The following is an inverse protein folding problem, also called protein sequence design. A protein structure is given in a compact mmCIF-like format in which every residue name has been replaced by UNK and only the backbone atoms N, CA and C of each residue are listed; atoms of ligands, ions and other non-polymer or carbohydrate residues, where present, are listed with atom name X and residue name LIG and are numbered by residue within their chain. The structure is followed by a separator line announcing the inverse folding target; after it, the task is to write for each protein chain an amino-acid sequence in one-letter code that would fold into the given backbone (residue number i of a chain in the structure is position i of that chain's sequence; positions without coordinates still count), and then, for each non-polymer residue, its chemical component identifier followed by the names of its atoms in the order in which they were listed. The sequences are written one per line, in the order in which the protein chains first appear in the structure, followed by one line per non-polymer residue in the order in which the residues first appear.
data_IF_768004529358
#
_entry.id   IF_768004529358
#
_cell.length_a   1.000
_cell.length_b   1.000
_cell.length_c   1.000
_cell.angle_alpha   90.00
_cell.angle_beta   90.00
_cell.angle_gamma   90.00
#
_symmetry.space_group_name_H-M   'P 1'
#
loop_
_entity.id
_entity.type
_entity.pdbx_description
1 polymer ?
#
# COMPACT_ATOMS: atom_id res chain seq x y z
N UNK A 1 0.28 -23.36 -15.75
CA UNK A 1 -0.14 -23.02 -14.82
C UNK A 1 -0.31 -23.71 -13.98
N UNK A 2 0.37 -23.01 -12.50
CA UNK A 2 0.20 -23.90 -11.48
C UNK A 2 -1.40 -23.91 -11.23
N UNK A 3 -2.24 -25.15 -10.83
CA UNK A 3 -3.83 -24.86 -10.40
C UNK A 3 -4.30 -24.50 -9.18
N UNK A 4 -4.85 -23.55 -9.39
CA UNK A 4 -5.71 -22.61 -8.41
C UNK A 4 -6.36 -23.30 -7.56
N UNK A 5 -5.96 -23.62 -6.46
CA UNK A 5 -6.64 -24.43 -5.54
C UNK A 5 -7.37 -23.50 -4.37
N UNK A 6 -8.30 -23.07 -4.94
CA UNK A 6 -9.82 -22.20 -4.03
C UNK A 6 -10.02 -23.10 -3.09
N UNK A 7 -10.56 -22.58 -1.98
CA UNK A 7 -10.87 -23.26 -0.57
C UNK A 7 -11.94 -22.49 0.17
N UNK A 8 -12.97 -23.02 0.26
CA UNK A 8 -14.31 -21.90 1.17
C UNK A 8 -14.16 -22.23 2.21
N UNK A 9 -14.03 -21.31 3.25
CA UNK A 9 -13.94 -21.53 4.44
C UNK A 9 -14.74 -20.65 5.08
N UNK A 10 -15.05 -20.90 6.20
CA UNK A 10 -16.04 -19.97 7.19
C UNK A 10 -15.23 -19.12 7.82
N UNK A 11 -15.61 -17.38 7.98
CA UNK A 11 -14.72 -16.76 8.77
C UNK A 11 -13.93 -17.20 10.06
N UNK A 12 -14.48 -18.11 11.19
CA UNK A 12 -13.98 -18.33 12.07
C UNK A 12 -12.67 -19.37 12.04
N UNK A 13 -12.48 -19.93 10.76
CA UNK A 13 -11.40 -20.62 10.15
C UNK A 13 -10.06 -19.75 9.66
N UNK A 14 -10.03 -18.56 9.57
CA UNK A 14 -9.96 -17.67 8.51
C UNK A 14 -8.33 -17.67 9.57
N UNK A 15 -7.81 -17.49 10.48
CA UNK A 15 -6.46 -17.68 11.14
C UNK A 15 -5.71 -18.91 10.66
N UNK A 16 -6.56 -20.23 10.59
CA UNK A 16 -5.73 -21.08 9.91
C UNK A 16 -5.26 -20.88 8.78
N UNK A 17 -5.68 -19.85 7.57
CA UNK A 17 -5.07 -19.64 6.82
C UNK A 17 -4.17 -18.83 6.45
N UNK A 18 -4.01 -17.91 7.38
CA UNK A 18 -3.35 -16.10 7.64
C UNK A 18 -1.94 -16.42 6.56
N UNK A 19 -1.66 -17.73 6.18
CA UNK A 19 -0.29 -17.58 5.29
C UNK A 19 -0.90 -17.87 3.73
N UNK A 20 -1.79 -17.55 3.70
CA UNK A 20 -2.37 -17.70 1.97
C UNK A 20 -3.35 -16.41 1.32
N UNK A 21 -3.35 -15.79 0.45
CA UNK A 21 -4.15 -15.03 0.01
C UNK A 21 -5.56 -14.94 -0.09
N UNK A 22 -6.27 -14.18 0.88
CA UNK A 22 -7.81 -14.49 0.71
C UNK A 22 -8.78 -13.36 -0.02
N UNK A 23 -10.04 -13.74 -0.18
CA UNK A 23 -11.09 -13.11 -1.25
C UNK A 23 -12.50 -13.39 -0.26
N UNK A 24 -12.96 -12.10 0.02
CA UNK A 24 -13.74 -11.77 1.22
C UNK A 24 -14.90 -11.51 -0.15
N UNK A 25 -16.33 -12.39 0.47
CA UNK A 25 -17.85 -12.13 -0.17
C UNK A 25 -18.33 -12.04 0.87
N UNK A 26 -19.28 -10.77 0.40
CA UNK A 26 -20.97 -10.61 1.55
C UNK A 26 -21.05 -9.44 1.74
N UNK A 27 -21.26 -8.86 2.45
CA UNK A 27 -22.46 -7.60 2.96
C UNK A 27 -21.35 -7.52 3.99
N UNK A 28 -21.32 -5.87 4.49
CA UNK A 28 -20.80 -5.75 5.49
C UNK A 28 -21.78 -6.39 6.94
N UNK A 29 -23.06 -6.72 6.89
CA UNK A 29 -23.26 -7.41 8.21
C UNK A 29 -23.14 -9.07 8.03
N UNK A 30 -23.34 -9.34 6.92
CA UNK A 30 -23.41 -11.05 6.56
C UNK A 30 -22.36 -11.50 6.98
N UNK A 31 -20.75 -10.64 6.68
CA UNK A 31 -19.22 -11.15 6.88
C UNK A 31 -18.58 -10.34 8.00
N UNK A 32 -18.20 -11.16 8.96
CA UNK A 32 -17.75 -10.40 10.26
C UNK A 32 -16.69 -9.93 10.36
N UNK A 33 -16.06 -10.63 9.22
CA UNK A 33 -14.54 -9.99 9.24
C UNK A 33 -14.44 -8.36 8.50
N UNK A 34 -15.50 -7.84 8.06
CA UNK A 34 -15.47 -6.41 7.53
C UNK A 34 -15.22 -5.50 9.14
N UNK A 35 -16.24 -6.16 9.86
CA UNK A 35 -16.10 -5.35 11.11
C UNK A 35 -14.99 -5.53 11.96
N UNK A 36 -14.48 -6.78 12.00
CA UNK A 36 -13.07 -7.04 12.76
C UNK A 36 -11.92 -6.53 11.92
N UNK A 37 -11.80 -6.21 10.92
CA UNK A 37 -10.34 -5.49 10.23
C UNK A 37 -11.44 -4.00 9.54
N UNK A 38 -12.01 -3.72 9.96
CA UNK A 38 -12.53 -1.90 9.59
C UNK A 38 -10.93 -1.29 9.66
N UNK A 39 -10.42 -1.06 10.40
CA UNK A 39 -8.83 -0.35 10.44
C UNK A 39 -7.96 -0.48 9.51
N UNK A 40 -8.14 -1.77 8.79
CA UNK A 40 -7.36 -2.26 7.84
C UNK A 40 -8.08 -1.94 6.17
N UNK A 41 -9.18 -1.59 5.82
CA UNK A 41 -10.03 -1.53 4.62
C UNK A 41 -9.68 -0.02 4.20
N UNK A 42 -9.35 -0.12 3.05
CA UNK A 42 -9.10 1.22 2.00
C UNK A 42 -9.97 1.95 2.30
N UNK A 43 -11.73 2.43 2.35
CA UNK A 43 -12.42 3.00 2.50
C UNK A 43 -13.92 2.06 3.44
N UNK A 44 -13.66 2.91 5.19
CA UNK A 44 -14.69 2.75 6.11
C UNK A 44 -15.71 2.32 5.21
N UNK A 45 -16.58 1.54 6.38
CA UNK A 45 -18.37 1.24 5.95
C UNK A 45 -18.79 2.85 5.78
N UNK A 46 -18.32 4.20 5.98
CA UNK A 46 -18.99 5.51 5.83
C UNK A 46 -18.30 6.29 4.89
N UNK A 47 -17.94 5.71 3.91
CA UNK A 47 -16.90 6.09 2.85
C UNK A 47 -15.90 6.69 2.42
N UNK A 48 -15.12 6.69 3.78
CA UNK A 48 -14.29 8.03 4.16
C UNK A 48 -13.08 7.40 4.49
N UNK A 49 -12.13 7.65 4.34
CA UNK A 49 -11.00 7.31 4.45
C UNK A 49 -10.47 7.11 5.83
N UNK A 50 -10.03 5.81 6.02
CA UNK A 50 -9.83 5.49 7.38
C UNK A 50 -8.41 5.72 7.93
N UNK A 51 -7.63 6.58 7.50
CA UNK A 51 -6.04 7.07 7.51
C UNK A 51 -5.66 8.32 6.93
N UNK A 52 -6.08 9.29 8.01
CA UNK A 52 -5.20 10.97 7.54
C UNK A 52 -3.89 10.81 8.05
N UNK A 53 -2.85 10.36 7.57
CA UNK A 53 -1.59 10.31 7.48
C UNK A 53 -0.87 12.09 7.47
N UNK A 54 -0.54 12.45 8.40
CA UNK A 54 0.24 12.98 8.54
C UNK A 54 1.63 13.98 7.29
N UNK A 55 1.75 12.47 6.91
CA UNK A 55 3.34 11.85 6.21
C UNK A 55 2.70 12.40 4.66
N UNK A 56 0.88 12.18 4.71
CA UNK A 56 0.74 12.28 2.75
C UNK A 56 0.66 13.50 2.38
N UNK A 57 0.25 14.91 3.56
CA UNK A 57 0.84 16.60 3.53
C UNK A 57 1.91 16.49 3.00
N UNK A 58 2.91 15.97 3.78
CA UNK A 58 4.51 16.47 3.54
C UNK A 58 4.73 15.39 1.96
N UNK A 59 4.03 14.68 1.86
CA UNK A 59 4.68 13.67 0.17
C UNK A 59 3.93 14.41 -0.79
N UNK A 60 2.61 15.17 -0.85
CA UNK A 60 2.04 16.31 -1.94
C UNK A 60 3.15 16.98 -2.43
N UNK A 61 3.93 17.40 -1.25
CA UNK A 61 4.88 18.75 -1.10
C UNK A 61 6.13 18.74 -1.85
N UNK A 62 6.28 17.68 -2.06
CA UNK A 62 7.78 16.84 -2.41
C UNK A 62 8.23 17.16 -3.92
N UNK A 63 9.31 17.41 -4.61
CA UNK A 63 8.85 17.72 -6.05
C UNK A 63 8.87 16.25 -6.38
N UNK A 64 8.50 15.77 -7.69
CA UNK A 64 8.37 14.86 -8.21
C UNK A 64 9.69 14.65 -8.43
N UNK A 65 10.50 14.79 -8.51
CA UNK A 65 11.76 14.23 -9.24
C UNK A 65 11.89 13.15 -8.34
N UNK A 66 11.95 13.58 -6.80
CA UNK A 66 11.89 12.36 -5.25
C UNK A 66 11.28 11.80 -5.28
N UNK A 67 9.71 11.27 -6.10
CA UNK A 67 9.24 10.33 -6.12
C UNK A 67 9.79 9.47 -6.88
N UNK A 68 10.37 8.25 -6.45
CA UNK A 68 10.74 7.01 -7.11
C UNK A 68 9.67 6.39 -7.74
N UNK A 69 8.42 7.09 -7.39
CA UNK A 69 6.93 5.86 -8.25
C UNK A 69 6.62 6.68 -9.59
N UNK A 70 7.31 5.79 -10.48
CA UNK A 70 6.80 6.54 -12.01
C UNK A 70 5.35 6.12 -12.23
N UNK A 71 4.96 5.22 -11.84
CA UNK A 71 3.78 4.91 -12.11
C UNK A 71 2.73 5.35 -10.90
N UNK A 72 2.43 6.64 -10.45
CA UNK A 72 1.78 7.31 -9.27
C UNK A 72 0.25 6.97 -10.91
N UNK A 73 -0.69 6.23 -10.57
CA UNK A 73 -1.61 6.46 -11.40
C UNK A 73 -2.35 7.82 -11.33
N UNK A 74 -2.84 8.64 -11.91
CA UNK A 74 -3.67 9.90 -12.26
C UNK A 74 -5.02 9.45 -11.15
N UNK A 75 -5.42 8.21 -10.39
CA UNK A 75 -6.51 8.05 -10.49
C UNK A 75 -6.43 8.53 -8.26
N UNK A 76 -7.62 9.38 -8.76
CA UNK A 76 -7.85 10.06 -7.59
C UNK A 76 -7.80 9.04 -6.45
N UNK A 77 -7.41 9.66 -5.22
CA UNK A 77 -7.14 8.80 -3.76
C UNK A 77 -8.57 8.79 -3.24
N UNK A 78 -8.65 7.96 -2.10
CA UNK A 78 -9.79 7.55 -1.35
C UNK A 78 -9.89 8.78 -0.49
N UNK A 79 -8.85 9.65 -0.51
CA UNK A 79 -9.33 10.59 0.63
C UNK A 79 -9.81 12.22 -0.20
N UNK A 80 -9.88 12.26 -1.31
CA UNK A 80 -10.39 13.32 -2.19
C UNK A 80 -11.74 12.83 -2.50
N UNK A 81 -12.51 11.89 -2.50
CA UNK A 81 -13.59 11.37 -2.81
C UNK A 81 -14.42 10.68 -1.58
N UNK A 82 -15.35 11.80 -1.15
CA UNK A 82 -16.41 11.12 -0.11
C UNK A 82 -17.60 10.30 -1.16
N UNK A 83 -17.28 9.20 -1.11
CA UNK A 83 -18.05 8.00 -1.48
C UNK A 83 -19.42 7.64 -0.50
N UNK A 84 -20.45 7.94 -1.25
CA UNK A 84 -21.26 7.85 -0.13
C UNK A 84 -22.03 5.91 -1.23
N UNK A 85 -21.62 5.29 -0.44
CA UNK A 85 -22.06 3.97 -1.07
C UNK A 85 -23.66 3.64 -0.88
N UNK A 86 -24.07 3.23 -2.28
CA UNK A 86 -25.64 3.37 -2.09
C UNK A 86 -25.83 1.78 -2.19
N UNK A 87 -26.77 1.36 -1.55
CA UNK A 87 -27.35 -0.43 -1.31
C UNK A 87 -27.00 -1.23 -2.72
N UNK A 88 -26.93 -0.50 -3.75
CA UNK A 88 -26.72 -1.14 -5.02
C UNK A 88 -25.83 -1.06 -5.81
N UNK A 89 -24.82 -0.26 -4.73
CA UNK A 89 -23.39 -0.90 -5.42
C UNK A 89 -22.46 -1.79 -4.84
N UNK A 90 -21.41 -2.22 -5.49
CA UNK A 90 -20.47 -3.40 -5.58
C UNK A 90 -19.46 -2.72 -5.40
N UNK A 91 -18.92 -3.04 -4.03
CA UNK A 91 -17.60 -1.97 -3.56
C UNK A 91 -16.30 -3.37 -3.69
N UNK A 92 -15.20 -3.36 -4.58
CA UNK A 92 -14.14 -4.15 -4.72
C UNK A 92 -13.21 -3.72 -3.86
N UNK A 93 -12.12 -4.15 -2.98
CA UNK A 93 -11.21 -3.25 -2.41
C UNK A 93 -10.10 -4.66 -2.25
N UNK A 94 -8.81 -4.16 -2.58
CA UNK A 94 -7.46 -4.43 -2.24
C UNK A 94 -6.86 -4.00 -1.36
N UNK A 95 -6.38 -4.48 -0.05
CA UNK A 95 -5.16 -4.13 1.08
C UNK A 95 -4.79 -5.21 1.48
N UNK A 96 -3.28 -5.26 2.85
CA UNK A 96 -2.78 -5.89 2.84
C UNK A 96 -3.47 -7.04 4.10
N UNK A 97 -3.21 -8.42 4.08
CA UNK A 97 -4.00 -9.06 5.19
C UNK A 97 -3.52 -8.45 6.33
N UNK A 98 -3.97 -8.71 7.63
CA UNK A 98 -3.95 -8.16 9.02
C UNK A 98 -3.53 -9.62 9.37
N UNK A 99 -3.78 -10.66 9.17
CA UNK A 99 -3.30 -11.90 9.36
C UNK A 99 -1.37 -12.11 9.45
N UNK A 100 -1.35 -11.99 7.88
CA UNK A 100 0.10 -11.97 7.81
C UNK A 100 0.64 -10.76 6.54
N UNK A 101 2.12 -10.49 6.81
CA UNK A 101 2.21 -9.43 5.83
C UNK A 101 3.07 -9.61 4.59
N UNK A 102 2.87 -9.29 3.50
CA UNK A 102 2.89 -9.34 1.70
C UNK A 102 1.90 -10.73 1.91
N UNK A 103 0.75 -10.88 2.47
CA UNK A 103 -0.46 -11.43 1.41
C UNK A 103 -1.51 -10.32 1.51
N UNK A 104 -2.05 -10.72 0.46
CA UNK A 104 -3.24 -9.87 -0.01
C UNK A 104 -4.88 -10.76 0.21
N UNK A 105 -5.57 -8.78 0.94
CA UNK A 105 -6.95 -9.56 0.81
C UNK A 105 -7.77 -8.93 -0.65
N UNK A 106 -8.23 -9.66 -1.16
CA UNK A 106 -9.33 -8.73 -2.10
C UNK A 106 -10.89 -8.81 -1.28
N UNK A 107 -11.56 -7.76 -0.88
CA UNK A 107 -12.90 -7.99 -0.71
C UNK A 107 -14.07 -7.26 -1.24
N UNK A 108 -14.72 -8.18 -1.76
CA UNK A 108 -15.90 -7.60 -2.47
C UNK A 108 -17.17 -7.71 -1.14
N UNK A 109 -17.66 -6.10 -1.50
CA UNK A 109 -18.63 -6.18 -0.73
C UNK A 109 -19.83 -5.48 -1.66
N UNK A 110 -20.98 -6.46 -1.48
CA UNK A 110 -22.49 -5.57 -1.34
C UNK A 110 -22.95 -6.04 -0.61
N UNK A 111 -24.48 -5.23 -0.61
CA UNK A 111 -25.70 -5.49 0.30
C UNK A 111 -26.40 -6.44 -0.32
N UNK A 112 -27.10 -6.18 -1.60
CA UNK A 112 -27.65 -7.14 -2.19
C UNK A 112 -26.52 -8.58 -3.43
N UNK A 113 -26.56 -9.66 -2.85
CA UNK A 113 -26.13 -10.96 -3.50
C UNK A 113 -26.52 -10.77 -4.80
N UNK A 114 -27.34 -10.12 -5.07
CA UNK A 114 -27.96 -10.40 -6.98
C UNK A 114 -26.84 -9.20 -7.68
N UNK A 115 -26.12 -8.37 -7.08
CA UNK A 115 -25.18 -7.34 -7.19
C UNK A 115 -24.10 -8.21 -7.49
N UNK A 116 -24.05 -9.16 -6.53
CA UNK A 116 -22.54 -9.70 -7.35
C UNK A 116 -22.31 -10.37 -8.79
N UNK A 117 -23.36 -10.63 -9.35
CA UNK A 117 -23.38 -10.73 -10.92
C UNK A 117 -23.08 -9.75 -11.82
N UNK A 118 -23.70 -8.69 -11.26
CA UNK A 118 -23.17 -7.32 -12.33
C UNK A 118 -21.42 -6.98 -12.08
N UNK A 119 -20.98 -7.71 -11.06
CA UNK A 119 -19.72 -7.44 -11.10
C UNK A 119 -19.24 -8.04 -11.82
N UNK A 120 -19.00 -9.71 -11.73
CA UNK A 120 -18.83 -10.37 -12.91
C UNK A 120 -19.05 -10.18 -14.03
N UNK A 121 -20.10 -9.69 -14.32
CA UNK A 121 -20.67 -9.01 -15.97
C UNK A 121 -19.45 -7.81 -16.57
N UNK A 122 -19.43 -7.00 -15.45
CA UNK A 122 -18.48 -5.93 -15.92
C UNK A 122 -17.17 -6.12 -15.90
N UNK A 123 -16.76 -6.89 -14.98
CA UNK A 123 -15.30 -7.55 -15.07
C UNK A 123 -14.79 -8.63 -16.12
N UNK A 124 -15.71 -8.98 -17.12
CA UNK A 124 -15.99 -9.96 -18.26
C UNK A 124 -15.87 -8.72 -19.36
N UNK A 125 -16.61 -7.48 -19.21
CA UNK A 125 -16.73 -7.00 -20.05
C UNK A 125 -15.29 -6.04 -20.77
N UNK A 126 -14.71 -6.06 -21.61
CA UNK A 126 -13.52 -5.57 -22.02
C UNK A 126 -13.61 -3.99 -21.53
N UNK A 127 -14.81 -3.61 -22.38
CA UNK A 127 -14.89 -1.97 -22.23
C UNK A 127 -14.89 -1.25 -21.16
N UNK A 128 -15.08 -1.91 -19.90
CA UNK A 128 -14.99 -1.90 -18.68
C UNK A 128 -13.74 -2.01 -17.76
N UNK A 129 -13.32 -3.57 -18.19
CA UNK A 129 -12.30 -4.17 -17.77
C UNK A 129 -10.77 -2.82 -17.22
N UNK A 130 -10.96 -2.10 -18.25
CA UNK A 130 -10.02 -1.24 -18.50
C UNK A 130 -10.04 -0.21 -17.24
N UNK A 131 -10.96 0.12 -16.55
CA UNK A 131 -11.37 1.04 -15.79
C UNK A 131 -10.98 0.27 -14.19
N UNK A 132 -10.98 -0.95 -14.39
CA UNK A 132 -10.48 -1.80 -12.92
C UNK A 132 -9.38 -1.35 -12.56
N UNK A 133 -8.98 -0.47 -11.81
CA UNK A 133 -7.61 -0.22 -11.20
C UNK A 133 -7.57 0.51 -10.23
N UNK A 134 -6.25 0.30 -9.35
CA UNK A 134 -6.35 0.83 -8.25
C UNK A 134 -6.65 -0.03 -6.88
N UNK A 135 -6.72 0.40 -5.70
CA UNK A 135 -7.13 -0.58 -4.81
C UNK A 135 -8.42 -0.51 -4.48
N UNK A 136 -9.45 0.43 -4.54
CA UNK A 136 -10.66 0.39 -4.45
C UNK A 136 -11.23 0.62 -5.83
N UNK A 137 -12.83 -0.51 -5.93
CA UNK A 137 -13.10 0.28 -7.10
C UNK A 137 -14.98 0.02 -6.57
N UNK A 138 -15.51 0.99 -7.54
CA UNK A 138 -16.94 1.25 -7.28
C UNK A 138 -17.70 0.79 -8.37
N UNK A 139 -18.63 -0.02 -8.33
CA UNK A 139 -19.35 -0.40 -9.66
C UNK A 139 -20.92 0.20 -9.18
N UNK A 140 -21.25 1.43 -9.60
CA UNK A 140 -22.73 2.15 -9.40
C UNK A 140 -23.07 1.93 -10.98
N UNK A 141 -23.94 1.22 -10.46
CA UNK A 141 -24.87 0.90 -12.07
C UNK A 141 -24.27 0.08 -12.72
N UNK A 142 -23.90 0.87 -14.16
CA UNK A 142 -23.21 0.74 -15.28
C UNK A 142 -21.85 1.63 -15.33
N UNK A 143 -21.35 2.19 -14.20
CA UNK A 143 -19.81 2.64 -14.14
C UNK A 143 -19.44 2.19 -13.09
N UNK A 144 -17.74 2.62 -13.86
CA UNK A 144 -16.77 2.07 -12.95
C UNK A 144 -15.86 3.45 -12.76
N UNK A 145 -15.84 3.39 -10.77
CA UNK A 145 -15.03 4.23 -10.47
C UNK A 145 -13.87 3.68 -9.48
N UNK A 146 -12.55 3.78 -10.37
CA UNK A 146 -11.51 3.30 -9.13
C UNK A 146 -10.72 4.55 -8.94
N UNK A 147 -10.28 3.87 -7.40
CA UNK A 147 -9.78 4.62 -6.22
C UNK A 147 -8.43 4.43 -6.28
N UNK A 148 -7.24 4.68 -5.79
CA UNK A 148 -6.16 4.42 -4.90
C UNK A 148 -6.64 4.45 -3.40
N UNK A 149 -6.24 3.55 -2.94
CA UNK A 149 -6.33 3.36 -1.49
C UNK A 149 -5.03 4.32 -0.89
N UNK A 150 -4.78 4.64 0.08
CA UNK A 150 -3.68 5.20 0.82
C UNK A 150 -2.80 4.65 1.50
N UNK A 151 -2.61 2.95 1.57
CA UNK A 151 -2.20 1.94 2.12
C UNK A 151 -1.33 1.54 0.66
N UNK A 152 0.21 1.48 0.71
CA UNK A 152 1.30 0.81 -0.11
C UNK A 152 1.84 -0.19 0.64
N UNK A 153 1.70 -1.51 -0.12
CA UNK A 153 2.18 -2.77 0.38
C UNK A 153 2.49 -3.58 -0.36
N UNK A 154 3.47 -4.49 -0.10
CA UNK A 154 3.86 -5.18 -1.10
C UNK A 154 3.68 -6.60 -0.78
N UNK A 155 3.73 -7.95 -2.00
CA UNK A 155 2.90 -9.25 -1.84
C UNK A 155 4.31 -9.87 -2.08
N UNK A 156 4.14 -10.75 -1.24
CA UNK A 156 5.24 -11.99 -1.61
C UNK A 156 6.73 -11.95 -0.86
N UNK A 157 7.78 -12.19 -1.22
CA UNK A 157 9.17 -12.19 -0.77
C UNK A 157 10.10 -11.43 -1.38
N UNK A 158 10.42 -9.89 -0.67
CA UNK A 158 11.36 -9.73 -1.32
C UNK A 158 12.91 -9.48 -1.32
N UNK A 159 13.53 -9.86 -1.48
CA UNK A 159 14.95 -9.13 -1.00
C UNK A 159 15.85 -8.27 -0.69
N UNK A 160 16.28 -8.40 0.53
CA UNK A 160 16.49 -7.44 0.91
C UNK A 160 16.84 -5.85 0.57
N UNK A 161 17.79 -5.90 -0.83
CA UNK A 161 17.82 -4.20 -1.37
C UNK A 161 16.58 -3.87 -1.93
N UNK A 162 15.92 -5.13 -2.38
CA UNK A 162 14.32 -4.17 -2.68
C UNK A 162 13.64 -4.01 -2.16
N UNK A 163 13.67 -4.85 -0.84
CA UNK A 163 12.43 -4.12 0.19
C UNK A 163 13.00 -3.16 1.18
N UNK A 164 14.56 -2.63 0.99
CA UNK A 164 15.17 -1.22 1.84
C UNK A 164 15.19 -0.25 0.60
N UNK A 165 14.48 -0.27 -1.37
CA UNK A 165 14.27 0.22 -2.32
C UNK A 165 13.23 0.85 -2.08
N UNK A 166 11.72 -0.44 -1.92
CA UNK A 166 10.57 0.05 -1.34
C UNK A 166 10.02 0.51 0.08
N UNK A 167 10.91 0.03 0.93
CA UNK A 167 10.72 1.07 2.24
C UNK A 167 11.26 2.18 1.76
N UNK A 168 12.41 2.90 1.40
CA UNK A 168 12.66 4.30 1.51
C UNK A 168 11.71 5.25 0.55
N UNK A 169 11.07 4.38 -1.11
CA UNK A 169 10.12 5.32 -1.33
C UNK A 169 9.11 5.88 -0.94
N UNK A 170 8.65 4.88 0.18
CA UNK A 170 7.55 5.29 0.82
C UNK A 170 7.20 6.03 1.94
N UNK A 171 8.62 5.56 2.34
CA UNK A 171 8.95 6.62 4.07
C UNK A 171 10.37 7.98 3.73
N UNK A 172 10.12 8.77 2.45
CA UNK A 172 11.08 9.64 2.26
C UNK A 172 11.72 10.30 3.51
N UNK A 173 10.74 10.77 4.07
CA UNK A 173 11.55 11.45 5.69
C UNK A 173 12.73 10.64 6.36
N UNK A 174 12.28 8.79 6.64
CA UNK A 174 13.59 8.34 6.77
C UNK A 174 15.05 8.53 5.75
N UNK A 175 14.53 8.56 4.52
CA UNK A 175 15.38 8.44 3.21
C UNK A 175 16.17 9.63 3.85
N UNK A 176 15.38 10.73 3.75
CA UNK A 176 16.58 12.29 4.37
C UNK A 176 17.39 12.17 6.08
N UNK A 177 16.93 11.71 6.69
CA UNK A 177 17.19 11.15 7.72
C UNK A 177 18.52 10.00 7.62
N UNK A 178 18.69 9.30 6.86
CA UNK A 178 19.40 8.68 6.60
C UNK A 178 20.79 9.12 5.76
N UNK A 179 20.81 9.60 4.48
CA UNK A 179 21.58 10.42 3.89
C UNK A 179 21.70 11.48 4.76
N UNK A 180 21.47 12.50 5.58
CA UNK A 180 22.08 13.64 6.75
C UNK A 180 22.90 12.51 7.43
N UNK A 181 22.76 11.55 7.80
CA UNK A 181 23.57 10.61 9.24
C UNK A 181 24.51 10.02 8.35
N UNK A 182 24.76 9.78 7.08
CA UNK A 182 25.57 9.33 6.44
C UNK A 182 26.53 10.63 5.97
N UNK A 183 26.29 11.68 5.73
CA UNK A 183 27.30 12.72 5.69
C UNK A 183 27.62 13.54 6.51
N UNK A 184 27.04 13.44 8.09
CA UNK A 184 27.63 13.11 8.81
C UNK A 184 28.91 12.55 9.31
N UNK A 185 28.41 11.14 9.20
CA UNK A 185 29.30 10.22 9.77
C UNK A 185 30.62 10.03 8.58
N UNK A 186 30.26 10.57 7.04
CA UNK A 186 31.63 11.16 6.37
C UNK A 186 32.74 12.34 6.20
N UNK A 187 31.74 13.31 6.80
CA UNK A 187 32.47 13.98 7.63
C UNK A 187 33.48 14.05 8.79
N UNK A 188 32.68 13.22 9.67
CA UNK A 188 33.51 12.94 11.18
C UNK A 188 34.83 12.25 10.41
N UNK A 189 34.36 10.94 9.14
CA UNK A 189 35.62 10.40 9.22
C UNK A 189 36.55 11.16 8.50
N UNK A 190 36.07 11.48 7.74
CA UNK A 190 36.98 13.15 7.00
C UNK A 190 38.34 13.69 7.79
N UNK A 191 37.50 14.22 8.23
CA UNK A 191 37.83 14.99 9.78
C UNK A 191 39.16 14.21 10.68
N UNK A 192 38.69 13.10 11.05
CA UNK A 192 39.55 12.20 11.76
C UNK A 192 40.58 11.92 10.87
N UNK A 193 40.81 11.32 9.66
CA UNK A 193 41.37 10.92 9.01
C UNK A 193 42.53 11.93 8.40
N UNK A 194 42.35 13.25 8.44
CA UNK A 194 42.58 14.74 7.62
C UNK A 194 43.63 14.69 9.25
N UNK A 195 42.88 14.60 10.58
CA UNK A 195 43.93 14.89 11.22
C UNK A 195 44.80 14.25 11.64
N UNK A 196 44.58 12.69 11.65
CA UNK A 196 46.09 11.91 11.49
C UNK A 196 47.32 12.42 11.06
N UNK A 197 46.66 12.59 9.47
CA UNK A 197 47.77 12.47 8.21
C UNK A 197 48.74 13.89 8.50
N UNK A 198 47.63 14.87 9.17
CA UNK A 198 48.40 16.34 9.69
C UNK A 198 49.39 15.94 10.82
N UNK A 199 49.04 15.07 11.82
CA UNK A 199 50.07 14.82 12.96
C UNK A 199 50.88 13.73 12.25
N UNK A 200 51.34 13.10 11.42
CA UNK A 200 51.86 12.28 11.23
C UNK A 200 53.18 13.08 10.46
N UNK A 201 53.04 14.31 9.58
CA UNK A 201 53.49 15.00 8.97
C UNK A 201 54.22 16.26 9.88
N UNK A 202 53.45 16.11 10.96
CA UNK A 202 54.48 17.13 11.82
C UNK A 202 55.40 16.94 12.50
N UNK A 203 55.37 15.29 12.69
CA UNK A 203 55.93 14.55 13.40
C UNK A 203 57.24 14.43 12.96
N UNK A 204 56.83 13.56 11.32
CA UNK A 204 58.25 13.69 10.28
C UNK A 204 59.03 14.69 10.17
N UNK A 205 58.42 16.11 10.14
CA UNK A 205 59.27 17.08 9.86
C UNK A 205 60.07 17.94 11.10
N UNK A 206 59.91 17.45 12.31
CA UNK A 206 60.89 18.06 13.30
C UNK A 206 61.82 17.31 14.00
N UNK A 207 62.63 16.02 12.98
CA UNK A 207 63.72 15.87 12.79
C UNK A 207 64.77 15.94 11.98
N UNK A 208 64.88 17.52 11.36
CA UNK A 208 66.37 17.99 10.64
C UNK A 208 66.83 18.80 11.55
#
# INVERSE_FOLDING_TARGET
YPALHAQIIGAGAVQQHAGRDLLLLGSAESQPLFKQWRAHLPIGQDGRATRFALTDWLFERLPRFLSFDARRTDLPTTAEIALQPQPDDVLLMGFESPLAAGRSVVAFQTEDPANMSRLFDAWFDPTLLKDFQGSVVVLQQNKVTSLVGNQAYYVGHLPLPTWLRWYFSHHPVWLALTVVLLALLLALAARVLLRRHTAERLNDGGGA
#
